data_IF_659624081890
#
_entry.id   IF_659624081890
#
_cell.length_a   1.000
_cell.length_b   1.000
_cell.length_c   1.000
_cell.angle_alpha   90.00
_cell.angle_beta   90.00
_cell.angle_gamma   90.00
#
_symmetry.space_group_name_H-M   'P 1'
#
loop_
_entity.id
_entity.type
_entity.pdbx_description
1 polymer ?
#
# COMPACT_ATOMS: atom_id res chain seq x y z
N UNK A 1 33.71 6.67 -7.85
CA UNK A 1 33.24 5.20 -8.40
C UNK A 1 31.30 4.90 -7.73
N UNK A 2 32.21 4.40 -6.04
CA UNK A 2 30.57 4.40 -5.58
C UNK A 2 29.63 5.49 -4.95
N UNK A 3 29.50 6.53 -5.98
CA UNK A 3 28.71 7.31 -5.86
C UNK A 3 27.28 7.30 -6.99
N UNK A 4 28.02 6.62 -7.93
CA UNK A 4 27.23 5.76 -9.00
C UNK A 4 26.58 4.83 -8.97
N UNK A 5 27.32 4.07 -8.13
CA UNK A 5 26.75 2.84 -7.36
C UNK A 5 25.38 3.43 -6.59
N UNK A 6 25.64 4.10 -5.40
CA UNK A 6 24.48 5.00 -4.38
C UNK A 6 23.35 5.55 -5.24
N UNK A 7 23.84 5.77 -6.70
CA UNK A 7 22.55 6.41 -7.37
C UNK A 7 21.86 7.75 -6.70
N UNK A 8 22.27 8.46 -5.94
CA UNK A 8 21.67 9.69 -5.11
C UNK A 8 22.69 10.39 -5.40
N UNK A 9 21.97 11.73 -6.32
CA UNK A 9 22.42 12.81 -7.00
C UNK A 9 22.86 14.15 -5.68
N UNK A 10 24.10 15.00 -5.85
CA UNK A 10 24.70 15.62 -4.76
C UNK A 10 25.25 14.98 -3.41
N UNK A 11 25.74 13.79 -3.72
CA UNK A 11 26.21 12.34 -2.24
C UNK A 11 27.67 12.27 -2.41
N UNK A 12 28.24 12.32 -1.17
CA UNK A 12 29.42 11.76 -0.99
C UNK A 12 29.26 11.04 -0.69
N UNK A 13 30.20 9.05 -0.94
CA UNK A 13 30.46 8.43 -0.07
C UNK A 13 31.62 8.52 0.58
N UNK A 14 31.33 8.46 2.05
CA UNK A 14 32.56 8.81 2.75
C UNK A 14 33.42 7.35 3.27
N UNK A 15 32.37 6.31 3.32
CA UNK A 15 32.89 4.66 3.68
C UNK A 15 31.94 3.45 3.42
N UNK A 16 32.38 2.53 3.66
CA UNK A 16 31.33 1.56 2.92
C UNK A 16 31.96 0.20 3.64
N UNK A 17 30.89 -0.24 4.60
CA UNK A 17 31.41 -1.26 5.83
C UNK A 17 30.37 -2.29 5.40
N UNK A 18 30.65 -3.42 5.97
CA UNK A 18 29.95 -4.64 6.09
C UNK A 18 29.64 -5.07 7.31
N UNK A 19 28.76 -4.92 8.07
CA UNK A 19 28.26 -5.68 9.65
C UNK A 19 27.19 -6.54 9.45
N UNK A 20 27.86 -8.03 10.02
CA UNK A 20 26.59 -8.70 10.26
C UNK A 20 25.75 -9.58 9.10
N UNK A 21 26.27 -8.86 7.80
CA UNK A 21 25.64 -9.17 6.63
C UNK A 21 24.79 -7.89 5.81
N UNK A 22 25.17 -6.98 6.86
CA UNK A 22 23.94 -5.57 6.57
C UNK A 22 25.58 -4.63 5.80
N UNK A 23 25.06 -4.12 4.56
CA UNK A 23 25.88 -3.08 4.29
C UNK A 23 25.46 -1.81 4.72
N UNK A 24 26.53 -0.91 4.97
CA UNK A 24 26.44 0.14 5.39
C UNK A 24 26.93 1.22 5.09
N UNK A 25 26.62 2.59 4.10
CA UNK A 25 27.36 3.41 2.84
C UNK A 25 26.97 4.41 4.20
N UNK A 26 28.47 5.05 4.37
CA UNK A 26 28.34 5.80 5.28
C UNK A 26 28.39 7.43 4.30
N UNK A 27 27.53 8.48 4.17
CA UNK A 27 27.16 9.59 3.18
C UNK A 27 27.54 10.96 3.58
N UNK A 28 27.78 11.96 2.93
CA UNK A 28 27.73 13.19 3.40
C UNK A 28 26.72 13.75 2.17
N UNK A 29 25.85 15.12 2.12
CA UNK A 29 25.27 16.00 0.97
C UNK A 29 26.17 16.95 0.88
N UNK A 30 26.86 16.91 -0.50
CA UNK A 30 27.72 18.18 -1.36
C UNK A 30 26.98 19.22 -2.00
N UNK A 31 25.62 19.45 -1.20
CA UNK A 31 25.14 20.79 -1.68
C UNK A 31 25.59 22.15 -1.69
N UNK A 32 25.32 23.55 -2.52
CA UNK A 32 25.65 24.67 -2.11
C UNK A 32 24.41 24.87 -0.43
N UNK A 33 25.36 25.75 0.45
CA UNK A 33 25.06 26.03 1.64
C UNK A 33 23.73 26.85 1.37
N UNK A 34 22.97 26.43 2.57
CA UNK A 34 21.46 27.01 1.96
C UNK A 34 21.48 28.60 2.18
N UNK A 35 20.50 29.19 2.39
CA UNK A 35 20.35 30.78 3.38
C UNK A 35 19.26 30.11 4.42
N UNK A 36 19.08 31.00 5.66
CA UNK A 36 18.52 31.20 6.31
C UNK A 36 16.73 30.87 5.67
N UNK A 37 15.61 29.96 5.96
CA UNK A 37 14.36 29.94 5.49
C UNK A 37 13.37 31.18 6.01
N UNK A 38 13.94 31.62 7.38
CA UNK A 38 13.06 32.60 7.97
C UNK A 38 13.55 33.87 7.45
N UNK A 39 14.91 34.23 7.64
CA UNK A 39 16.00 35.75 7.32
C UNK A 39 16.18 35.85 5.74
N UNK A 40 16.65 34.52 5.12
CA UNK A 40 16.97 34.62 3.79
C UNK A 40 19.13 35.26 4.11
N UNK A 41 19.36 34.75 5.53
CA UNK A 41 20.90 35.39 5.86
C UNK A 41 21.92 34.06 5.61
N UNK A 42 22.93 34.45 5.69
CA UNK A 42 23.99 33.13 5.52
C UNK A 42 23.74 32.75 6.63
N UNK A 43 24.33 31.10 6.69
CA UNK A 43 24.42 30.15 7.73
C UNK A 43 25.24 29.33 7.81
N UNK A 44 25.99 29.04 9.12
CA UNK A 44 27.15 28.41 9.32
C UNK A 44 26.74 27.24 9.53
N UNK A 45 27.94 25.61 9.56
CA UNK A 45 27.84 24.58 10.18
C UNK A 45 27.35 24.78 11.65
N UNK A 46 26.79 24.73 12.29
CA UNK A 46 27.33 24.13 13.68
C UNK A 46 27.17 22.77 14.32
N UNK A 47 27.02 21.58 13.34
CA UNK A 47 27.32 20.53 14.41
C UNK A 47 26.53 19.16 13.25
N UNK A 48 26.72 17.94 13.22
CA UNK A 48 26.55 17.07 12.06
C UNK A 48 25.53 16.32 13.13
N UNK A 49 24.94 15.91 12.85
CA UNK A 49 24.06 14.60 13.12
C UNK A 49 23.97 13.55 12.37
N UNK A 50 23.40 11.83 12.94
CA UNK A 50 23.63 10.93 12.14
C UNK A 50 22.55 10.56 12.30
N UNK A 51 22.41 9.70 10.89
CA UNK A 51 20.85 9.61 10.90
C UNK A 51 21.08 8.12 10.34
N UNK A 52 20.39 6.79 10.55
CA UNK A 52 20.33 5.53 9.73
C UNK A 52 18.85 5.33 8.88
N UNK A 53 18.93 5.21 7.55
CA UNK A 53 17.92 4.64 6.77
C UNK A 53 18.08 3.77 6.34
N UNK A 54 17.40 3.06 6.40
CA UNK A 54 17.22 1.92 5.36
C UNK A 54 17.48 2.01 4.13
N UNK A 55 18.01 1.14 3.69
CA UNK A 55 17.42 1.61 1.69
C UNK A 55 17.45 -0.20 1.12
N UNK A 56 17.11 0.36 -0.68
CA UNK A 56 17.28 -0.98 -1.15
C UNK A 56 18.14 -1.68 -0.70
N UNK A 57 18.20 -3.18 -1.00
CA UNK A 57 19.01 -4.36 -0.96
C UNK A 57 20.21 -3.68 -2.17
N UNK A 58 21.20 -3.82 -1.53
CA UNK A 58 22.64 -4.09 -2.94
C UNK A 58 23.38 -4.93 -2.58
N UNK A 59 23.43 -5.69 -4.11
CA UNK A 59 24.34 -7.50 -4.23
C UNK A 59 23.56 -8.08 -3.29
N UNK A 60 22.09 -8.70 -2.87
CA UNK A 60 21.48 -9.09 -2.02
C UNK A 60 21.74 -9.03 -0.71
N UNK A 61 21.92 -8.20 -0.43
CA UNK A 61 22.11 -7.79 1.55
C UNK A 61 20.94 -6.32 1.57
N UNK A 62 20.61 -6.09 2.57
CA UNK A 62 19.97 -5.36 3.53
C UNK A 62 21.06 -4.39 3.64
N UNK A 63 21.02 -2.94 2.98
CA UNK A 63 21.44 -1.83 2.88
C UNK A 63 21.35 -0.91 4.05
N UNK A 64 21.74 -0.23 4.42
CA UNK A 64 21.82 1.32 5.74
C UNK A 64 22.35 2.24 4.99
N UNK A 65 21.93 3.37 4.55
CA UNK A 65 22.63 4.80 4.32
C UNK A 65 23.21 5.26 6.20
N UNK A 66 23.68 5.84 6.22
CA UNK A 66 24.29 6.34 7.29
C UNK A 66 24.57 7.58 7.03
N UNK A 67 23.58 8.35 7.19
CA UNK A 67 23.83 9.74 6.63
C UNK A 67 24.22 10.90 7.70
N UNK A 68 25.63 11.52 7.74
CA UNK A 68 26.21 12.58 8.41
C UNK A 68 25.27 14.11 8.15
N UNK A 69 24.08 13.93 8.41
CA UNK A 69 23.29 14.91 8.57
C UNK A 69 23.68 16.52 9.11
N UNK A 70 23.57 17.94 8.06
CA UNK A 70 24.03 18.96 8.98
C UNK A 70 23.32 19.75 8.94
N UNK A 71 23.26 20.27 10.53
CA UNK A 71 22.68 21.42 11.27
C UNK A 71 23.43 22.92 10.49
N UNK A 72 22.41 23.22 10.78
CA UNK A 72 22.58 25.00 10.03
C UNK A 72 22.56 25.81 11.32
N UNK A 73 23.11 26.97 11.26
CA UNK A 73 22.93 28.00 11.99
C UNK A 73 22.87 29.35 11.50
N UNK A 74 22.15 29.88 12.09
CA UNK A 74 21.72 31.36 11.20
C UNK A 74 22.69 32.26 12.04
N UNK A 75 23.72 33.04 11.13
CA UNK A 75 24.20 33.97 11.18
C UNK A 75 23.22 35.47 12.17
N UNK A 76 21.97 35.83 11.20
CA UNK A 76 21.40 36.91 11.93
C UNK A 76 20.59 36.40 13.13
N UNK A 77 20.82 35.24 13.56
CA UNK A 77 20.18 34.86 14.83
C UNK A 77 19.17 34.10 15.29
N UNK A 78 18.11 33.80 14.04
CA UNK A 78 17.28 32.73 14.34
C UNK A 78 17.15 32.08 14.50
N UNK A 79 18.07 31.30 15.03
CA UNK A 79 18.26 29.86 15.42
C UNK A 79 19.10 28.44 14.30
N UNK A 80 18.75 27.52 14.71
CA UNK A 80 19.30 26.70 14.03
C UNK A 80 18.12 25.60 13.34
N UNK A 81 18.28 25.19 11.91
CA UNK A 81 17.84 24.37 11.25
C UNK A 81 18.60 22.87 11.03
N UNK A 82 18.25 21.88 10.64
CA UNK A 82 18.51 20.80 10.03
C UNK A 82 18.15 20.62 8.07
N UNK A 83 19.15 19.65 7.63
CA UNK A 83 18.86 20.10 6.09
C UNK A 83 17.86 19.13 5.82
N UNK A 84 17.44 19.18 5.08
CA UNK A 84 16.30 18.25 4.45
C UNK A 84 16.70 18.06 2.89
N UNK A 85 17.08 16.55 2.39
CA UNK A 85 17.03 16.55 1.19
C UNK A 85 15.90 15.41 0.54
N UNK A 86 15.10 15.83 -0.21
CA UNK A 86 14.14 14.87 -0.81
C UNK A 86 14.01 13.45 -1.44
N UNK A 87 15.86 13.67 -1.85
CA UNK A 87 16.16 12.17 -2.42
C UNK A 87 16.84 11.10 -1.90
N UNK A 88 17.18 11.93 -0.24
CA UNK A 88 17.21 10.35 0.64
C UNK A 88 15.44 10.51 1.66
N UNK A 89 15.34 10.96 2.46
CA UNK A 89 14.02 11.27 3.01
C UNK A 89 13.80 12.30 3.69
N UNK A 90 12.34 11.87 3.26
CA UNK A 90 11.70 13.54 3.78
C UNK A 90 10.68 12.87 5.44
N UNK A 91 10.82 11.77 4.96
CA UNK A 91 9.84 11.29 6.64
C UNK A 91 10.44 10.77 7.34
N UNK A 92 10.11 10.75 8.82
CA UNK A 92 10.23 10.13 9.76
C UNK A 92 10.29 8.40 9.64
N UNK A 93 10.12 8.25 8.72
CA UNK A 93 9.71 6.59 8.63
C UNK A 93 10.94 5.40 8.70
N UNK A 94 12.09 5.86 8.65
CA UNK A 94 13.64 5.16 8.96
C UNK A 94 13.98 4.57 7.91
N UNK A 95 13.29 4.84 6.42
CA UNK A 95 13.58 4.29 5.15
C UNK A 95 14.00 5.29 4.40
N UNK A 96 14.64 5.26 3.39
CA UNK A 96 15.12 6.25 2.17
C UNK A 96 13.32 6.18 1.36
N UNK A 97 13.31 7.84 1.08
CA UNK A 97 12.44 7.57 -0.25
C UNK A 97 12.25 6.90 -1.22
N UNK A 98 13.52 6.02 -1.86
CA UNK A 98 13.16 4.93 -2.97
C UNK A 98 12.68 4.11 -2.33
N UNK A 99 13.24 3.37 -1.43
CA UNK A 99 13.16 2.10 -0.65
C UNK A 99 11.47 2.44 -0.49
N UNK A 100 11.03 3.14 0.28
CA UNK A 100 9.86 3.55 0.79
C UNK A 100 8.85 3.13 -0.57
N UNK A 101 9.11 4.15 -2.04
CA UNK A 101 8.22 3.95 -3.01
C UNK A 101 8.52 2.67 -3.78
N UNK A 102 9.45 1.89 -3.68
CA UNK A 102 9.95 0.62 -3.63
C UNK A 102 9.11 -0.33 -3.06
N UNK A 103 9.04 -0.19 -2.25
CA UNK A 103 8.28 -1.28 -0.46
C UNK A 103 7.21 -1.03 -0.56
N UNK A 104 6.04 0.22 -1.28
CA UNK A 104 4.75 0.76 -1.92
C UNK A 104 4.45 -0.11 -3.07
N UNK A 105 5.59 -0.39 -3.81
CA UNK A 105 5.20 -1.10 -5.45
C UNK A 105 5.42 -2.79 -5.15
N UNK A 106 5.87 -2.98 -4.01
CA UNK A 106 5.90 -4.60 -3.94
C UNK A 106 4.93 -4.67 -3.02
N UNK A 107 4.41 -4.34 -2.29
CA UNK A 107 2.93 -4.51 -1.33
C UNK A 107 2.13 -4.42 -2.13
N UNK A 108 1.83 -3.49 -3.07
CA UNK A 108 0.55 -2.76 -3.14
C UNK A 108 0.41 -3.28 -4.58
N UNK A 109 1.36 -3.24 -5.80
CA UNK A 109 1.09 -3.91 -7.16
C UNK A 109 1.34 -5.84 -7.23
N UNK A 110 2.66 -5.90 -6.68
CA UNK A 110 3.13 -7.66 -7.08
C UNK A 110 2.83 -7.95 -5.88
N UNK A 111 1.72 -7.62 -4.82
CA UNK A 111 1.21 -8.74 -3.83
C UNK A 111 1.56 -9.15 -2.66
N UNK A 112 3.18 -8.57 -2.47
CA UNK A 112 4.16 -9.18 -1.28
C UNK A 112 3.52 -8.49 0.10
N UNK A 113 3.72 -9.81 0.74
CA UNK A 113 3.92 -9.32 2.55
C UNK A 113 4.38 -8.02 3.07
N UNK A 114 3.82 -7.48 3.84
CA UNK A 114 4.84 -6.40 4.21
C UNK A 114 5.78 -7.13 5.31
N UNK A 115 5.77 -8.25 5.71
CA UNK A 115 6.97 -8.68 6.54
C UNK A 115 7.87 -9.31 5.45
N UNK A 116 7.82 -9.94 4.50
CA UNK A 116 8.45 -10.16 3.19
C UNK A 116 9.61 -8.93 3.21
N UNK A 117 8.95 -8.02 2.68
CA UNK A 117 9.21 -6.52 2.23
C UNK A 117 10.38 -5.85 3.31
N UNK A 118 9.90 -6.01 4.87
CA UNK A 118 10.45 -5.88 5.67
C UNK A 118 11.67 -6.31 5.90
N UNK A 119 11.84 -8.26 5.97
CA UNK A 119 12.74 -8.74 5.66
C UNK A 119 14.23 -8.63 4.46
N UNK A 120 13.58 -8.14 3.35
CA UNK A 120 14.27 -8.04 2.56
C UNK A 120 15.48 -6.20 2.63
N UNK A 121 14.33 -5.33 2.74
CA UNK A 121 15.07 -3.87 3.43
C UNK A 121 16.07 -4.02 5.40
N UNK A 122 15.59 -4.83 5.46
CA UNK A 122 16.48 -5.35 7.21
C UNK A 122 15.80 -4.15 7.74
N UNK A 123 14.49 -3.72 8.13
CA UNK A 123 13.61 -2.89 8.51
C UNK A 123 12.63 -3.52 9.30
N UNK A 124 11.88 -2.86 10.05
CA UNK A 124 11.23 -3.46 11.04
C UNK A 124 9.59 -3.05 10.29
N UNK A 125 8.73 -3.82 10.43
CA UNK A 125 7.39 -4.26 9.59
C UNK A 125 6.27 -2.53 9.56
N UNK A 126 6.49 -1.65 10.71
CA UNK A 126 6.06 -0.30 10.72
C UNK A 126 6.60 0.48 9.94
N UNK A 127 8.26 0.35 9.98
CA UNK A 127 8.42 1.45 8.94
C UNK A 127 8.15 1.00 7.09
N UNK A 128 7.77 -0.12 6.80
CA UNK A 128 6.88 -0.62 5.47
C UNK A 128 5.82 0.16 5.61
N UNK A 129 5.23 -0.59 6.50
CA UNK A 129 3.61 -0.45 6.38
C UNK A 129 3.53 1.37 6.63
N UNK A 130 3.76 1.89 7.21
CA UNK A 130 3.95 3.49 7.56
C UNK A 130 4.07 4.57 5.93
N UNK A 131 5.34 3.63 4.96
CA UNK A 131 5.65 4.09 4.03
C UNK A 131 4.22 3.55 2.78
N UNK A 132 3.67 2.06 3.04
CA UNK A 132 2.78 1.85 2.04
C UNK A 132 1.47 3.11 2.15
N UNK A 133 1.76 3.55 3.62
CA UNK A 133 0.09 4.10 3.78
C UNK A 133 0.57 5.59 3.33
N UNK A 134 1.88 5.87 3.31
CA UNK A 134 1.91 7.60 3.09
C UNK A 134 2.35 7.38 1.77
N UNK A 135 2.67 6.58 0.53
CA UNK A 135 2.86 6.61 -0.19
C UNK A 135 1.64 6.23 -1.31
N UNK A 136 1.10 4.93 -0.76
CA UNK A 136 0.18 4.12 -1.81
C UNK A 136 -1.42 5.53 -1.15
N UNK A 137 -1.40 5.65 -0.42
CA UNK A 137 -2.68 6.15 0.22
C UNK A 137 -3.32 7.27 -1.13
N UNK A 138 -2.45 8.11 -1.76
CA UNK A 138 -2.26 9.29 -2.90
C UNK A 138 -2.96 8.32 -4.19
N UNK A 139 -2.66 6.86 -4.14
CA UNK A 139 -2.51 5.78 -5.30
C UNK A 139 -4.07 5.81 -5.58
N UNK A 140 -4.55 5.54 -3.89
CA UNK A 140 -6.05 4.69 -3.41
C UNK A 140 -6.85 6.04 -3.85
N UNK A 141 -6.63 7.41 -3.27
CA UNK A 141 -7.23 8.34 -3.49
C UNK A 141 -7.70 8.62 -4.74
N UNK A 142 -6.46 8.38 -5.30
CA UNK A 142 -7.06 8.96 -6.84
C UNK A 142 -8.56 9.44 -7.30
N UNK A 143 -9.05 9.90 -7.63
CA UNK A 143 -10.71 10.24 -8.22
C UNK A 143 -10.58 9.48 -9.82
N UNK A 144 -9.47 9.17 -10.59
CA UNK A 144 -9.44 8.99 -11.84
C UNK A 144 -9.04 7.70 -12.23
N UNK A 145 -8.58 7.30 -10.46
CA UNK A 145 -8.46 5.77 -10.70
C UNK A 145 -9.80 4.73 -11.23
N UNK A 146 -10.56 5.02 -10.88
CA UNK A 146 -11.81 3.87 -11.41
C UNK A 146 -12.44 3.79 -12.96
N UNK A 147 -11.61 5.22 -13.69
CA UNK A 147 -12.23 5.15 -14.94
C UNK A 147 -13.82 4.16 -15.01
N UNK A 148 -14.16 3.88 -16.38
CA UNK A 148 -15.63 3.37 -16.85
C UNK A 148 -14.94 2.13 -16.58
N UNK A 149 -16.42 1.68 -16.17
CA UNK A 149 -16.68 -0.09 -15.51
C UNK A 149 -17.70 -0.58 -16.00
N UNK A 150 -18.00 -1.63 -16.77
CA UNK A 150 -18.79 -2.01 -17.60
C UNK A 150 -19.27 -3.58 -16.68
N UNK A 151 -18.00 -4.24 -16.35
CA UNK A 151 -18.56 -5.63 -15.26
C UNK A 151 -18.20 -5.31 -13.97
N UNK A 152 -18.77 -5.22 -13.20
CA UNK A 152 -18.69 -4.53 -11.11
C UNK A 152 -19.20 -6.14 -10.96
N UNK A 153 -18.00 -6.50 -10.03
CA UNK A 153 -18.29 -7.47 -9.10
C UNK A 153 -18.35 -7.48 -7.73
N UNK A 154 -19.05 -8.27 -6.96
CA UNK A 154 -19.20 -7.88 -4.82
C UNK A 154 -18.83 -9.29 -4.91
N UNK A 155 -17.62 -9.49 -3.92
CA UNK A 155 -17.33 -10.72 -2.97
C UNK A 155 -17.02 -10.83 -1.17
N UNK A 156 -17.01 -11.42 -0.63
CA UNK A 156 -16.98 -11.49 0.51
C UNK A 156 -15.79 -12.02 0.76
N UNK A 157 -14.88 -11.51 2.18
CA UNK A 157 -13.84 -12.36 2.53
C UNK A 157 -13.90 -12.37 4.34
N UNK A 158 -13.63 -13.26 4.45
CA UNK A 158 -13.28 -13.30 6.01
C UNK A 158 -12.02 -12.52 6.62
N UNK A 159 -12.18 -11.47 6.57
CA UNK A 159 -10.70 -10.40 7.09
C UNK A 159 -10.11 -10.91 8.36
N UNK A 160 -10.86 -11.09 9.23
CA UNK A 160 -9.48 -11.84 10.72
C UNK A 160 -10.96 -12.12 11.46
N UNK A 161 -10.68 -13.08 12.71
CA UNK A 161 -11.06 -13.53 13.78
C UNK A 161 -10.58 -12.38 14.90
N UNK A 162 -11.41 -11.45 15.73
CA UNK A 162 -11.04 -10.54 16.92
C UNK A 162 -11.66 -11.28 18.12
N UNK A 163 -10.72 -10.83 19.17
CA UNK A 163 -11.08 -11.07 20.67
C UNK A 163 -11.37 -12.70 20.81
N UNK A 164 -11.33 -13.04 22.41
CA UNK A 164 -11.54 -14.23 22.75
C UNK A 164 -12.92 -15.74 22.46
N UNK A 165 -13.85 -14.38 21.42
CA UNK A 165 -15.14 -14.99 21.34
C UNK A 165 -14.92 -15.01 19.33
N UNK A 166 -13.57 -15.16 18.92
CA UNK A 166 -12.96 -15.02 17.27
C UNK A 166 -14.26 -14.58 16.88
N UNK A 167 -14.82 -13.09 17.62
CA UNK A 167 -15.78 -12.61 16.33
C UNK A 167 -15.27 -12.31 15.06
N UNK A 168 -15.93 -12.88 13.68
CA UNK A 168 -15.57 -12.60 12.76
C UNK A 168 -15.31 -11.02 12.09
N UNK A 169 -14.90 -10.97 11.55
CA UNK A 169 -14.87 -9.33 10.77
C UNK A 169 -14.78 -9.55 9.32
N UNK A 170 -16.19 -9.50 8.33
CA UNK A 170 -16.28 -9.62 7.16
C UNK A 170 -15.56 -8.21 6.58
N UNK A 171 -15.18 -8.36 5.09
CA UNK A 171 -15.24 -7.24 4.23
C UNK A 171 -16.06 -7.55 2.92
N UNK A 172 -16.45 -6.60 2.57
CA UNK A 172 -16.78 -6.92 1.13
C UNK A 172 -16.19 -5.90 0.18
N UNK A 173 -15.17 -6.93 -1.21
CA UNK A 173 -14.22 -6.49 -2.18
C UNK A 173 -15.57 -6.34 -3.17
N UNK A 174 -14.87 -4.83 -3.96
CA UNK A 174 -15.84 -4.18 -4.93
C UNK A 174 -14.90 -4.04 -6.13
N UNK A 175 -14.89 -4.78 -7.06
CA UNK A 175 -14.30 -5.06 -8.56
C UNK A 175 -15.05 -4.24 -9.90
N UNK A 176 -13.81 -4.32 -10.70
CA UNK A 176 -14.72 -4.32 -12.28
C UNK A 176 -13.63 -5.45 -12.83
N UNK A 177 -14.35 -5.94 -12.62
CA UNK A 177 -13.87 -8.03 -12.99
C UNK A 177 -13.58 -7.98 -14.04
N UNK A 178 -13.89 -7.00 -15.48
CA UNK A 178 -13.83 -6.58 -16.96
C UNK A 178 -12.04 -6.51 -16.72
N UNK A 179 -11.45 -5.10 -15.67
CA UNK A 179 -9.74 -5.59 -15.65
C UNK A 179 -9.17 -5.74 -14.41
N UNK A 180 -10.11 -6.81 -13.89
CA UNK A 180 -9.52 -7.41 -12.98
C UNK A 180 -8.62 -6.07 -11.81
N UNK A 181 -9.24 -5.35 -11.69
CA UNK A 181 -9.15 -3.59 -10.86
C UNK A 181 -10.03 -3.94 -9.42
N UNK A 182 -9.52 -4.05 -7.95
CA UNK A 182 -9.82 -3.55 -7.05
C UNK A 182 -10.22 -2.10 -7.02
N UNK A 183 -11.66 -2.07 -6.94
CA UNK A 183 -12.01 -0.92 -6.42
C UNK A 183 -11.72 -0.02 -5.51
N UNK A 184 -12.29 -0.84 -4.55
CA UNK A 184 -13.05 -0.69 -2.80
C UNK A 184 -12.43 -1.91 -1.99
N UNK A 185 -12.77 -1.72 -0.36
CA UNK A 185 -13.13 -2.80 -0.22
C UNK A 185 -13.72 -2.02 1.17
N UNK A 186 -15.21 -2.47 1.27
CA UNK A 186 -15.99 -1.87 2.66
C UNK A 186 -16.14 -3.13 3.52
N UNK A 187 -16.53 -2.29 4.79
CA UNK A 187 -16.56 -3.19 6.38
C UNK A 187 -17.57 -4.28 6.24
N UNK A 188 -17.93 -5.41 6.86
CA UNK A 188 -18.88 -5.78 6.83
C UNK A 188 -19.39 -6.65 5.36
N UNK A 189 -20.40 -7.84 5.11
CA UNK A 189 -20.61 -8.30 4.55
C UNK A 189 -22.52 -8.33 3.69
N UNK A 190 -22.90 -7.12 4.64
CA UNK A 190 -24.50 -6.42 4.32
C UNK A 190 -24.25 -5.85 2.84
N UNK A 191 -25.40 -6.09 2.40
CA UNK A 191 -26.13 -4.48 1.47
C UNK A 191 -25.83 -3.27 1.86
N UNK A 192 -25.69 -2.88 2.99
CA UNK A 192 -25.24 -1.24 3.27
C UNK A 192 -24.21 -0.55 2.47
N UNK A 193 -22.64 -1.16 3.25
CA UNK A 193 -21.77 -0.65 2.63
C UNK A 193 -21.70 -0.53 1.19
N UNK A 194 -22.08 -1.65 -0.51
CA UNK A 194 -21.68 -1.85 -1.36
C UNK A 194 -23.35 -0.17 -1.80
N UNK A 195 -24.16 -0.36 -1.25
CA UNK A 195 -24.86 0.59 -1.63
C UNK A 195 -24.24 1.85 -1.33
N UNK A 196 -24.32 2.18 -0.34
CA UNK A 196 -23.85 3.34 -0.12
C UNK A 196 -22.58 3.70 -1.48
N UNK A 197 -21.40 3.20 -1.10
CA UNK A 197 -20.50 3.09 -1.97
C UNK A 197 -21.13 3.71 -3.27
N UNK A 198 -21.94 2.51 -4.04
CA UNK A 198 -22.40 2.80 -5.06
C UNK A 198 -23.45 4.32 -5.48
N UNK A 199 -23.82 4.83 -4.30
CA UNK A 199 -24.46 5.94 -4.44
C UNK A 199 -23.67 7.43 -4.25
N UNK A 200 -22.53 6.79 -3.72
CA UNK A 200 -21.61 8.46 -4.03
C UNK A 200 -21.07 7.84 -5.63
N UNK A 201 -21.11 7.18 -6.60
CA UNK A 201 -20.70 7.35 -7.79
C UNK A 201 -21.67 8.16 -8.87
N UNK A 202 -20.93 9.06 -10.01
CA UNK A 202 -22.75 9.47 -11.01
C UNK A 202 -23.02 8.55 -11.04
N UNK A 203 -24.57 8.75 -11.72
CA UNK A 203 -25.83 8.01 -11.99
C UNK A 203 -24.94 7.49 -13.27
N UNK A 204 -24.44 8.55 -14.01
CA UNK A 204 -24.16 7.61 -15.55
C UNK A 204 -22.68 6.89 -15.66
N UNK A 205 -22.06 6.62 -14.45
CA UNK A 205 -21.01 5.78 -14.14
C UNK A 205 -21.42 4.32 -13.43
N UNK A 206 -22.51 4.51 -13.10
CA UNK A 206 -23.45 3.32 -12.78
C UNK A 206 -24.18 2.40 -13.65
N UNK A 207 -25.18 3.37 -14.65
CA UNK A 207 -25.87 3.50 -16.01
C UNK A 207 -24.94 2.47 -16.61
N UNK A 208 -23.34 3.10 -17.07
CA UNK A 208 -22.79 2.14 -18.12
C UNK A 208 -21.86 0.70 -17.33
N UNK A 209 -22.68 0.28 -16.39
CA UNK A 209 -22.33 -0.88 -15.99
C UNK A 209 -23.56 -1.95 -16.30
N UNK A 210 -23.03 -2.91 -17.47
CA UNK A 210 -23.88 -3.59 -18.19
C UNK A 210 -23.81 -5.43 -17.38
N UNK A 211 -22.73 -5.53 -16.46
CA UNK A 211 -22.95 -7.06 -15.86
C UNK A 211 -22.11 -6.68 -14.70
N UNK A 212 -23.23 -7.87 -13.97
CA UNK A 212 -22.86 -7.56 -11.61
C UNK A 212 -22.76 -8.92 -11.88
N UNK A 213 -21.44 -9.06 -11.04
CA UNK A 213 -21.12 -10.30 -10.59
C UNK A 213 -21.33 -10.38 -8.98
N UNK A 214 -21.62 -11.81 -8.84
CA UNK A 214 -22.17 -12.17 -7.24
C UNK A 214 -21.79 -13.77 -7.16
N UNK A 215 -21.62 -13.95 -5.80
CA UNK A 215 -21.63 -15.54 -5.21
C UNK A 215 -22.95 -16.27 -4.86
N UNK A 216 -24.12 -16.06 -5.42
CA UNK A 216 -24.94 -16.22 -4.84
C UNK A 216 -25.69 -15.78 -3.99
N UNK A 217 -24.51 -14.50 -3.28
CA UNK A 217 -25.41 -14.10 -1.87
C UNK A 217 -26.69 -13.33 -1.99
N UNK A 218 -27.62 -13.29 -1.14
CA UNK A 218 -28.89 -12.78 -1.20
C UNK A 218 -28.90 -11.09 -0.75
N UNK A 219 -27.93 -10.68 -0.10
CA UNK A 219 -27.58 -9.29 0.19
C UNK A 219 -26.76 -8.59 -0.97
N UNK A 220 -25.90 -9.13 -1.91
CA UNK A 220 -25.37 -8.68 -3.32
C UNK A 220 -26.19 -8.71 -4.08
N UNK A 221 -27.59 -9.94 -4.35
CA UNK A 221 -28.73 -9.65 -5.07
C UNK A 221 -29.48 -8.62 -4.68
N UNK A 222 -29.75 -8.17 -3.65
CA UNK A 222 -30.29 -7.01 -3.35
C UNK A 222 -29.95 -5.61 -3.80
N UNK A 223 -28.34 -5.29 -3.72
CA UNK A 223 -27.73 -4.22 -4.02
C UNK A 223 -27.55 -4.22 -5.88
N UNK A 224 -27.47 -5.22 -6.13
CA UNK A 224 -28.02 -5.14 -8.09
C UNK A 224 -29.25 -4.97 -8.29
N UNK A 225 -30.25 -5.26 -7.65
CA UNK A 225 -31.44 -5.01 -8.00
C UNK A 225 -31.80 -3.36 -7.69
N UNK A 226 -31.36 -2.84 -6.54
CA UNK A 226 -31.53 -1.78 -6.09
C UNK A 226 -30.83 -0.67 -7.19
N UNK A 227 -29.86 -1.13 -7.14
CA UNK A 227 -28.15 0.42 -7.21
C UNK A 227 -28.28 -0.13 -9.27
N UNK A 228 -28.28 -0.83 -9.19
CA UNK A 228 -27.59 -1.55 -10.77
C UNK A 228 -28.91 -2.13 -11.69
N UNK A 229 -30.11 -2.04 -11.66
CA UNK A 229 -31.32 -2.57 -12.18
C UNK A 229 -31.66 -2.81 -13.86
N UNK A 230 -30.29 -2.13 -14.55
CA UNK A 230 -30.23 -2.79 -16.07
C UNK A 230 -29.41 -3.70 -15.88
N UNK A 231 -28.79 -3.96 -15.02
CA UNK A 231 -27.11 -4.90 -15.21
C UNK A 231 -27.37 -5.92 -15.08
N UNK A 232 -27.05 -7.55 -16.24
CA UNK A 232 -27.08 -8.41 -15.95
C UNK A 232 -26.63 -9.20 -15.29
N UNK A 233 -27.16 -9.95 -14.17
CA UNK A 233 -26.81 -10.44 -13.11
C UNK A 233 -26.30 -12.10 -13.00
N UNK A 234 -24.73 -12.40 -13.22
CA UNK A 234 -24.28 -13.40 -13.71
C UNK A 234 -23.29 -14.02 -12.15
N UNK A 235 -23.70 -15.16 -12.12
CA UNK A 235 -23.63 -15.95 -10.97
C UNK A 235 -21.93 -16.52 -10.91
N UNK A 236 -21.35 -16.48 -10.15
CA UNK A 236 -19.79 -16.49 -10.23
C UNK A 236 -19.39 -18.21 -10.33
N UNK A 237 -19.06 -18.78 -11.97
CA UNK A 237 -18.91 -20.23 -11.80
C UNK A 237 -18.38 -21.06 -10.68
N UNK A 238 -17.61 -21.05 -9.83
CA UNK A 238 -17.20 -21.07 -9.04
C UNK A 238 -18.21 -21.52 -7.71
N UNK A 239 -19.01 -20.91 -7.09
CA UNK A 239 -20.08 -20.81 -6.41
C UNK A 239 -20.86 -22.05 -6.95
N UNK A 240 -21.53 -21.22 -8.19
CA UNK A 240 -22.32 -22.38 -8.61
C UNK A 240 -22.18 -24.06 -9.09
N UNK A 241 -20.94 -24.20 -9.27
CA UNK A 241 -19.94 -25.61 -9.26
C UNK A 241 -19.89 -26.09 -7.50
N UNK A 242 -19.70 -25.08 -6.42
CA UNK A 242 -19.45 -25.85 -5.14
C UNK A 242 -20.75 -25.90 -4.52
N UNK A 243 -21.81 -25.61 -4.79
CA UNK A 243 -23.22 -25.50 -5.00
C UNK A 243 -23.70 -26.83 -5.60
N UNK A 244 -23.52 -27.25 -6.54
CA UNK A 244 -23.71 -28.77 -7.54
C UNK A 244 -23.15 -29.62 -6.64
N UNK A 245 -21.43 -29.61 -6.06
CA UNK A 245 -21.05 -30.21 -5.47
C UNK A 245 -21.46 -30.73 -3.77
N UNK A 246 -21.77 -29.70 -3.49
CA UNK A 246 -22.14 -29.79 -2.20
C UNK A 246 -23.71 -30.73 -2.19
N UNK A 247 -24.70 -30.26 -3.11
CA UNK A 247 -25.86 -30.96 -3.25
C UNK A 247 -25.62 -32.57 -3.93
N UNK A 248 -24.76 -33.12 -4.43
CA UNK A 248 -24.61 -34.20 -5.02
C UNK A 248 -24.03 -35.16 -3.65
N UNK A 249 -22.98 -34.58 -3.00
CA UNK A 249 -22.53 -34.82 -1.46
C UNK A 249 -23.87 -35.10 -0.84
N UNK A 250 -24.74 -34.48 -0.47
CA UNK A 250 -26.45 -34.30 0.21
C UNK A 250 -26.77 -35.44 -0.10
N UNK A 251 -26.95 -35.97 -1.36
CA UNK A 251 -28.10 -36.91 -2.07
C UNK A 251 -27.25 -38.32 -2.01
N UNK A 252 -25.63 -38.31 -2.33
CA UNK A 252 -24.75 -39.61 -1.68
C UNK A 252 -24.64 -40.43 -0.09
N UNK A 253 -24.87 -39.17 0.49
CA UNK A 253 -25.41 -39.28 2.24
C UNK A 253 -26.22 -40.08 2.52
N UNK A 254 -27.69 -39.11 1.96
CA UNK A 254 -28.89 -39.42 1.90
C UNK A 254 -29.59 -41.01 1.15
N UNK A 255 -28.69 -41.50 0.41
CA UNK A 255 -29.24 -43.05 -0.18
C UNK A 255 -28.37 -43.79 0.42
N UNK A 256 -27.44 -43.33 1.75
CA UNK A 256 -26.64 -44.64 2.11
C UNK A 256 -27.22 -44.51 3.82
N UNK A 257 -28.28 -43.73 4.13
CA UNK A 257 -29.22 -43.93 5.50
C UNK A 257 -30.26 -44.34 5.04
N UNK A 258 -30.59 -44.87 4.32
CA UNK A 258 -32.09 -45.53 3.56
C UNK A 258 -31.58 -47.19 3.27
N UNK A 259 -30.66 -47.75 3.36
CA UNK A 259 -30.27 -49.09 3.92
C UNK A 259 -30.22 -49.40 4.91
#
# INVERSE_FOLDING_TARGET
MCELLVGLGDVTVLEVTEIDGVLRVRIETGGRRPLCPDCGERVVVKDRDTVELADLPCFGRATVLVWRKVRWACVGGCGSFTEKVSQIGVSRLGITDRAARWATLQVGRHGRSVSEVAWDLGCGWHAVMDAVVAYGQALVDDPDRFGDVTAFGLDETLFCRLGRWRTQQWSTQIVDVGRGQLLDVVEGRSATGPCEWLADRPDAWRDAIQWATLDLSGPYRKVFDTMLPDAVQVADPFHVIKLANTKLDECRVGSRTRR
#
